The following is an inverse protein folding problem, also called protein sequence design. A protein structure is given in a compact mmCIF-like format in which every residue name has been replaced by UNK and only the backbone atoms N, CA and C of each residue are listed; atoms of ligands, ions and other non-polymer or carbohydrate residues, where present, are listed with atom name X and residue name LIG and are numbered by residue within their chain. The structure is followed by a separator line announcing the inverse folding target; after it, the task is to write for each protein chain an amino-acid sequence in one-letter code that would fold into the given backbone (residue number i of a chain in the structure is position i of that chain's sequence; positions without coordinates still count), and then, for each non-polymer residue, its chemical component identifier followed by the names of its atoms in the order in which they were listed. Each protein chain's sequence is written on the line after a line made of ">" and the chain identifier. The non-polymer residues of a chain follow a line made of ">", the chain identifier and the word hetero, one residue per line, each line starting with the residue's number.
data_IF_685102995836
#
_entry.id   IF_685102995836
#
_cell.length_a   1.000
_cell.length_b   1.000
_cell.length_c   1.000
_cell.angle_alpha   90.00
_cell.angle_beta   90.00
_cell.angle_gamma   90.00
#
_symmetry.space_group_name_H-M   'P 1'
#
loop_
_entity.id
_entity.type
_entity.pdbx_description
1 polymer ?
2 non-polymer ?
3 non-polymer ?
4 non-polymer ?
5 water ?
#
# COMPACT_ATOMS: atom_id res chain seq x y z
N UNK A 3 1.74 -14.23 -17.79
CA UNK A 3 1.14 -13.70 -19.01
C UNK A 3 0.52 -12.32 -18.81
N UNK A 4 -0.39 -11.94 -19.70
CA UNK A 4 -1.00 -10.62 -19.66
C UNK A 4 -2.00 -10.47 -18.51
N UNK A 5 -1.80 -9.42 -17.72
CA UNK A 5 -2.75 -9.06 -16.68
C UNK A 5 -4.15 -8.88 -17.26
N UNK A 6 -5.15 -9.34 -16.51
CA UNK A 6 -6.53 -9.05 -16.82
C UNK A 6 -6.73 -7.55 -16.86
N UNK A 7 -7.82 -7.12 -17.47
CA UNK A 7 -8.15 -5.72 -17.57
C UNK A 7 -8.22 -5.08 -16.19
N UNK A 8 -8.81 -5.79 -15.23
CA UNK A 8 -8.94 -5.22 -13.89
C UNK A 8 -7.57 -5.09 -13.23
N UNK A 9 -6.71 -6.07 -13.44
CA UNK A 9 -5.37 -6.00 -12.87
C UNK A 9 -4.51 -4.95 -13.57
N UNK A 10 -4.80 -4.66 -14.84
CA UNK A 10 -4.12 -3.55 -15.52
C UNK A 10 -4.44 -2.25 -14.80
N UNK A 11 -5.72 -2.04 -14.47
CA UNK A 11 -6.14 -0.87 -13.72
C UNK A 11 -5.41 -0.83 -12.37
N UNK A 12 -5.35 -1.97 -11.69
CA UNK A 12 -4.63 -2.03 -10.42
C UNK A 12 -3.16 -1.65 -10.59
N UNK A 13 -2.54 -2.16 -11.64
CA UNK A 13 -1.14 -1.81 -11.89
C UNK A 13 -0.96 -0.31 -12.13
N UNK A 14 -1.92 0.28 -12.84
CA UNK A 14 -1.92 1.71 -13.08
C UNK A 14 -1.98 2.48 -11.77
N UNK A 15 -2.89 2.06 -10.90
CA UNK A 15 -3.00 2.66 -9.57
C UNK A 15 -1.66 2.56 -8.83
N UNK A 16 -1.07 1.38 -8.82
CA UNK A 16 0.21 1.16 -8.15
C UNK A 16 1.28 2.11 -8.67
N UNK A 17 1.37 2.22 -9.99
CA UNK A 17 2.31 3.14 -10.61
C UNK A 17 2.08 4.57 -10.11
N UNK A 18 0.81 4.97 -10.05
CA UNK A 18 0.48 6.31 -9.56
C UNK A 18 0.89 6.50 -8.10
N UNK A 19 0.65 5.49 -7.26
CA UNK A 19 0.97 5.62 -5.84
C UNK A 19 2.48 5.78 -5.66
N UNK A 20 3.25 5.24 -6.60
CA UNK A 20 4.71 5.30 -6.54
C UNK A 20 5.29 6.50 -7.28
N UNK A 21 4.43 7.35 -7.83
CA UNK A 21 4.89 8.43 -8.71
C UNK A 21 5.21 9.71 -7.93
N UNK A 22 5.94 10.62 -8.57
CA UNK A 22 6.42 11.81 -7.89
C UNK A 22 5.32 12.71 -7.33
N UNK A 23 4.17 12.74 -7.99
CA UNK A 23 3.12 13.66 -7.58
C UNK A 23 2.56 13.32 -6.21
N UNK A 24 2.76 12.08 -5.75
CA UNK A 24 2.26 11.69 -4.43
C UNK A 24 3.38 11.41 -3.43
N UNK A 25 4.63 11.68 -3.83
CA UNK A 25 5.77 11.28 -3.02
C UNK A 25 5.79 11.93 -1.63
N UNK A 26 5.20 13.11 -1.50
CA UNK A 26 5.26 13.83 -0.23
C UNK A 26 4.57 13.08 0.91
N UNK A 27 3.57 12.26 0.58
CA UNK A 27 2.90 11.47 1.60
C UNK A 27 3.02 9.97 1.35
N UNK A 28 3.48 9.57 0.17
CA UNK A 28 3.59 8.15 -0.12
C UNK A 28 4.91 7.54 0.35
N UNK A 29 5.95 8.36 0.52
CA UNK A 29 7.29 7.80 0.73
C UNK A 29 7.42 6.81 1.90
N UNK A 30 6.68 7.01 3.01
CA UNK A 30 6.87 6.02 4.09
C UNK A 30 6.44 4.61 3.67
N UNK A 31 5.62 4.51 2.63
CA UNK A 31 5.04 3.23 2.24
C UNK A 31 5.81 2.54 1.13
N UNK A 32 6.92 3.14 0.73
CA UNK A 32 7.69 2.61 -0.40
C UNK A 32 8.33 1.25 -0.13
N UNK A 33 8.82 1.05 1.09
CA UNK A 33 9.58 -0.15 1.44
C UNK A 33 9.08 -0.74 2.75
N UNK A 34 9.40 -2.01 3.02
CA UNK A 34 8.96 -2.59 4.29
C UNK A 34 9.44 -1.77 5.47
N UNK A 35 8.59 -1.61 6.49
CA UNK A 35 9.04 -1.01 7.74
C UNK A 35 10.27 -1.75 8.27
N UNK A 36 11.34 -1.01 8.54
CA UNK A 36 12.55 -1.57 9.13
C UNK A 36 12.52 -1.23 10.62
N UNK A 37 11.98 -2.15 11.41
CA UNK A 37 11.66 -1.87 12.81
C UNK A 37 12.90 -1.53 13.61
N UNK A 38 13.98 -2.27 13.38
CA UNK A 38 15.24 -2.00 14.07
C UNK A 38 15.79 -0.63 13.72
N UNK A 39 15.77 -0.30 12.43
CA UNK A 39 16.29 0.99 11.97
C UNK A 39 15.52 2.14 12.59
N UNK A 40 14.20 1.98 12.73
CA UNK A 40 13.34 3.04 13.22
C UNK A 40 13.22 3.06 14.74
N UNK A 41 13.78 2.03 15.38
CA UNK A 41 13.72 1.89 16.82
C UNK A 41 12.38 1.42 17.37
N UNK A 42 11.54 0.87 16.50
CA UNK A 42 10.21 0.45 16.95
C UNK A 42 10.22 -1.05 17.26
N UNK A 43 10.77 -1.38 18.42
CA UNK A 43 11.06 -2.77 18.73
C UNK A 43 9.82 -3.59 19.08
N UNK A 44 8.66 -2.93 19.11
CA UNK A 44 7.41 -3.64 19.34
C UNK A 44 6.59 -3.80 18.05
N UNK A 45 7.14 -3.33 16.93
CA UNK A 45 6.36 -3.27 15.68
C UNK A 45 5.86 -4.65 15.26
N UNK A 46 6.74 -5.66 15.32
CA UNK A 46 6.36 -6.98 14.83
C UNK A 46 5.60 -7.81 15.86
N UNK A 47 5.50 -7.30 17.08
CA UNK A 47 4.58 -7.90 18.05
C UNK A 47 3.15 -7.42 17.81
N UNK A 48 3.04 -6.23 17.23
CA UNK A 48 1.76 -5.58 17.00
C UNK A 48 1.22 -5.83 15.59
N UNK A 49 2.11 -5.77 14.61
CA UNK A 49 1.79 -5.98 13.20
C UNK A 49 2.19 -7.37 12.76
N UNK A 50 1.21 -8.25 12.59
CA UNK A 50 1.53 -9.63 12.25
C UNK A 50 1.71 -9.86 10.76
N UNK A 51 1.19 -8.95 9.95
CA UNK A 51 1.27 -9.11 8.50
C UNK A 51 1.71 -7.82 7.83
N UNK A 52 3.02 -7.55 7.85
CA UNK A 52 3.56 -6.34 7.23
C UNK A 52 3.27 -6.28 5.74
N UNK A 53 3.11 -5.06 5.23
CA UNK A 53 2.88 -4.86 3.80
C UNK A 53 3.38 -3.47 3.44
N UNK A 54 3.81 -3.32 2.19
CA UNK A 54 4.33 -2.06 1.69
C UNK A 54 4.26 -2.08 0.17
N UNK A 55 4.46 -0.93 -0.45
CA UNK A 55 4.24 -0.85 -1.89
C UNK A 55 5.27 -1.63 -2.71
N UNK A 56 6.50 -1.78 -2.20
CA UNK A 56 7.50 -2.54 -2.96
C UNK A 56 7.09 -4.00 -3.00
N UNK A 57 6.46 -4.46 -1.93
CA UNK A 57 5.99 -5.85 -1.87
C UNK A 57 4.79 -6.05 -2.81
N UNK A 58 3.87 -5.09 -2.83
CA UNK A 58 2.75 -5.13 -3.76
C UNK A 58 3.27 -5.15 -5.20
N UNK A 59 4.29 -4.34 -5.47
CA UNK A 59 4.84 -4.27 -6.83
C UNK A 59 5.42 -5.62 -7.24
N UNK A 60 6.21 -6.21 -6.35
CA UNK A 60 6.82 -7.51 -6.63
C UNK A 60 5.74 -8.55 -6.90
N UNK A 61 4.68 -8.54 -6.08
CA UNK A 61 3.61 -9.51 -6.25
C UNK A 61 2.89 -9.30 -7.59
N UNK A 62 2.73 -8.06 -8.01
CA UNK A 62 2.10 -7.78 -9.29
C UNK A 62 2.97 -8.31 -10.43
N UNK A 63 4.26 -8.00 -10.37
CA UNK A 63 5.19 -8.44 -11.42
C UNK A 63 5.26 -9.96 -11.52
N UNK A 64 5.18 -10.61 -10.37
CA UNK A 64 5.27 -12.07 -10.29
C UNK A 64 3.93 -12.74 -10.56
N UNK A 65 2.91 -11.93 -10.86
CA UNK A 65 1.55 -12.42 -11.11
C UNK A 65 0.98 -13.18 -9.91
N UNK A 66 1.37 -12.75 -8.72
CA UNK A 66 0.86 -13.35 -7.49
C UNK A 66 -0.63 -13.06 -7.32
N UNK A 67 -1.06 -11.84 -7.65
CA UNK A 67 -2.46 -11.48 -7.48
C UNK A 67 -3.30 -12.14 -8.54
N UNK A 68 -4.33 -12.85 -8.12
CA UNK A 68 -5.17 -13.48 -9.11
C UNK A 68 -6.35 -12.60 -9.52
N UNK A 69 -6.66 -11.58 -8.71
CA UNK A 69 -7.69 -10.63 -9.11
C UNK A 69 -7.54 -9.30 -8.38
N UNK A 70 -8.35 -8.32 -8.78
CA UNK A 70 -8.25 -6.97 -8.22
C UNK A 70 -8.50 -6.96 -6.72
N UNK A 71 -9.41 -7.82 -6.27
CA UNK A 71 -9.76 -7.86 -4.86
C UNK A 71 -8.56 -8.24 -3.99
N UNK A 72 -7.75 -9.18 -4.47
CA UNK A 72 -6.57 -9.60 -3.73
C UNK A 72 -5.56 -8.45 -3.64
N UNK A 73 -5.38 -7.74 -4.75
CA UNK A 73 -4.53 -6.55 -4.78
C UNK A 73 -5.01 -5.50 -3.78
N UNK A 74 -6.31 -5.19 -3.81
CA UNK A 74 -6.86 -4.16 -2.93
C UNK A 74 -6.71 -4.53 -1.46
N UNK A 75 -6.91 -5.80 -1.14
CA UNK A 75 -6.73 -6.27 0.23
C UNK A 75 -5.31 -6.03 0.75
N UNK A 76 -4.30 -6.22 -0.10
CA UNK A 76 -2.93 -5.91 0.31
C UNK A 76 -2.69 -4.41 0.50
N UNK A 77 -3.17 -3.58 -0.43
CA UNK A 77 -2.96 -2.15 -0.27
C UNK A 77 -3.65 -1.67 1.01
N UNK A 78 -4.84 -2.18 1.27
CA UNK A 78 -5.58 -1.75 2.45
C UNK A 78 -4.95 -2.29 3.73
N UNK A 79 -4.37 -3.48 3.66
CA UNK A 79 -3.63 -4.04 4.80
C UNK A 79 -2.46 -3.12 5.19
N UNK A 80 -1.76 -2.62 4.19
CA UNK A 80 -0.67 -1.68 4.40
C UNK A 80 -1.13 -0.45 5.19
N UNK A 81 -2.27 0.12 4.80
CA UNK A 81 -2.77 1.29 5.51
C UNK A 81 -3.23 0.90 6.92
N UNK A 82 -3.93 -0.23 7.02
CA UNK A 82 -4.43 -0.69 8.31
C UNK A 82 -3.30 -0.89 9.30
N UNK A 83 -2.18 -1.42 8.83
CA UNK A 83 -1.03 -1.61 9.72
C UNK A 83 -0.59 -0.28 10.30
N UNK A 84 -0.60 0.74 9.45
CA UNK A 84 -0.22 2.08 9.87
C UNK A 84 -1.19 2.60 10.93
N UNK A 85 -2.50 2.42 10.70
CA UNK A 85 -3.52 2.87 11.64
C UNK A 85 -3.48 2.08 12.95
N UNK A 86 -3.01 0.84 12.88
CA UNK A 86 -2.98 -0.01 14.07
C UNK A 86 -1.81 0.38 14.98
N UNK A 87 -0.65 0.61 14.38
CA UNK A 87 0.56 0.82 15.18
C UNK A 87 0.64 2.24 15.76
N UNK A 88 0.24 3.22 14.96
CA UNK A 88 0.46 4.62 15.27
C UNK A 88 -0.76 5.32 15.86
N UNK A 89 -0.54 6.21 16.83
CA UNK A 89 -1.61 7.09 17.32
C UNK A 89 -2.23 7.88 16.18
N UNK A 90 -3.55 8.10 16.23
CA UNK A 90 -4.27 8.64 15.06
C UNK A 90 -3.87 10.06 14.72
N UNK A 91 -3.18 10.74 15.63
CA UNK A 91 -2.78 12.12 15.36
C UNK A 91 -1.36 12.23 14.81
N UNK A 92 -0.68 11.11 14.60
CA UNK A 92 0.71 11.19 14.17
C UNK A 92 0.82 11.52 12.68
N UNK A 93 1.92 12.17 12.30
CA UNK A 93 2.11 12.60 10.92
C UNK A 93 1.99 11.45 9.92
N UNK A 94 2.52 10.28 10.28
CA UNK A 94 2.53 9.19 9.30
C UNK A 94 1.10 8.72 9.03
N UNK A 95 0.22 8.88 10.01
CA UNK A 95 -1.18 8.48 9.84
C UNK A 95 -1.89 9.46 8.89
N UNK A 96 -1.57 10.74 8.99
CA UNK A 96 -2.15 11.74 8.09
C UNK A 96 -1.75 11.44 6.66
N UNK A 97 -0.50 11.00 6.49
CA UNK A 97 0.01 10.63 5.18
C UNK A 97 -0.71 9.40 4.64
N UNK A 98 -0.91 8.40 5.51
CA UNK A 98 -1.67 7.20 5.14
C UNK A 98 -3.08 7.56 4.65
N UNK A 99 -3.78 8.40 5.40
CA UNK A 99 -5.13 8.80 5.02
C UNK A 99 -5.15 9.45 3.64
N UNK A 100 -4.16 10.30 3.37
CA UNK A 100 -4.09 10.99 2.09
C UNK A 100 -3.81 10.02 0.94
N UNK A 101 -2.86 9.12 1.13
CA UNK A 101 -2.57 8.12 0.10
C UNK A 101 -3.74 7.15 -0.07
N UNK A 102 -4.43 6.83 1.01
CA UNK A 102 -5.57 5.93 0.88
C UNK A 102 -6.72 6.61 0.14
N UNK A 103 -6.85 7.92 0.31
CA UNK A 103 -7.84 8.67 -0.45
C UNK A 103 -7.53 8.56 -1.94
N UNK A 104 -6.27 8.76 -2.29
CA UNK A 104 -5.85 8.61 -3.69
C UNK A 104 -6.18 7.21 -4.17
N UNK A 105 -5.79 6.21 -3.39
CA UNK A 105 -6.08 4.83 -3.75
C UNK A 105 -7.57 4.52 -3.90
N UNK A 106 -8.38 4.83 -2.88
CA UNK A 106 -9.77 4.40 -2.92
C UNK A 106 -10.55 5.06 -4.06
N UNK A 107 -10.29 6.33 -4.34
CA UNK A 107 -11.05 6.98 -5.41
C UNK A 107 -10.69 6.45 -6.80
N UNK A 108 -9.43 6.10 -7.02
CA UNK A 108 -9.13 5.52 -8.33
C UNK A 108 -9.53 4.04 -8.42
N UNK A 109 -9.44 3.32 -7.30
CA UNK A 109 -9.85 1.92 -7.29
C UNK A 109 -11.34 1.82 -7.63
N UNK A 110 -12.11 2.80 -7.16
CA UNK A 110 -13.55 2.84 -7.42
C UNK A 110 -13.88 3.01 -8.90
N UNK A 111 -12.89 3.45 -9.69
CA UNK A 111 -13.08 3.63 -11.13
C UNK A 111 -12.73 2.38 -11.91
N UNK A 112 -12.63 1.26 -11.20
CA UNK A 112 -12.35 -0.04 -11.79
C UNK A 112 -13.23 -0.34 -12.99
N UNK A 113 -12.62 -0.70 -14.12
CA UNK A 113 -13.37 -1.01 -15.34
C UNK A 113 -14.19 -2.27 -15.21
N UNK A 114 -15.20 -2.39 -16.06
CA UNK A 114 -16.09 -3.53 -16.07
C UNK A 114 -16.61 -3.80 -17.48
X LIG B 1 7.93 5.64 15.88
X LIG B 1 6.91 5.23 14.99
X LIG B 1 7.37 4.87 13.72
X LIG B 1 8.51 5.11 13.36
X LIG B 1 6.40 4.17 12.78
X LIG B 1 6.50 2.67 12.96
X LIG B 1 6.76 4.54 11.37
X LIG B 1 6.71 5.94 11.16
X LIG B 1 5.79 3.96 10.37
X LIG B 1 4.52 3.43 10.67
X LIG B 1 3.95 3.05 9.41
X LIG B 1 4.86 3.38 8.52
X LIG B 1 4.66 3.13 7.04
X LIG B 1 5.97 3.92 9.01
X LIG B 1 7.17 4.43 8.45
X LIG B 1 7.79 3.70 7.45
X LIG B 1 9.03 4.08 6.96
X LIG B 1 9.61 5.29 7.29
X LIG B 1 10.88 5.68 6.86
X LIG B 1 11.44 5.00 5.75
X LIG B 1 9.02 5.99 8.33
X LIG B 1 7.79 5.61 8.85
X LIG B 1 7.28 6.47 9.97
X LIG B 1 7.15 7.96 9.80
X LIG B 1 6.82 8.45 8.55
X LIG B 1 6.71 9.81 8.36
X LIG B 1 6.92 10.67 9.42
X LIG B 1 6.76 12.38 9.16
X LIG B 1 7.24 10.17 10.66
X LIG B 1 7.36 8.81 10.86
X LIG B 1 7.56 5.69 16.79
X LIG B 1 8.26 6.52 15.62
X LIG B 1 8.66 4.99 15.86
X LIG B 1 5.49 4.46 12.97
X LIG B 1 7.31 2.34 12.52
X LIG B 1 5.72 2.23 12.57
X LIG B 1 6.55 2.45 13.92
X LIG B 1 7.66 4.21 11.17
X LIG B 1 4.87 3.95 6.54
X LIG B 1 3.73 2.88 6.87
X LIG B 1 5.25 2.41 6.74
X LIG B 1 7.36 2.90 7.10
X LIG B 1 9.51 3.47 6.36
X LIG B 1 11.16 4.05 5.78
X LIG B 1 11.11 5.41 4.92
X LIG B 1 12.41 5.06 5.79
X LIG B 1 9.47 6.77 8.70
X LIG B 1 6.68 7.84 7.80
X LIG B 1 6.47 10.17 7.48
X LIG B 1 7.38 10.79 11.41
X LIG B 1 7.59 8.46 11.74
X LIG C 1 -10.60 -5.45 1.15
X LIG D 1 -11.68 7.34 0.63
X LIG D 1 -11.40 7.74 2.06
X LIG D 1 -10.62 8.92 2.10
X LIG D 1 -10.66 6.63 2.77
X LIG D 1 -10.50 6.99 4.12
X LIG D 1 -9.68 6.13 4.87
X LIG D 1 -9.59 6.67 6.27
X LIG D 1 -8.93 8.04 6.23
X LIG D 1 -8.80 5.82 7.07
X LIG D 1 -12.52 7.73 0.34
X LIG D 1 -11.72 6.37 0.57
X LIG D 1 -10.96 7.67 0.06
X LIG D 1 -12.25 7.90 2.52
X LIG D 1 -10.65 9.27 2.91
X LIG D 1 -9.78 6.51 2.35
X LIG D 1 -11.17 5.80 2.70
X LIG D 1 -10.07 5.23 4.88
X LIG D 1 -8.79 6.09 4.47
X LIG D 1 -10.48 6.75 6.65
X LIG D 1 -7.99 7.94 6.00
X LIG D 1 -9.01 8.46 7.10
X LIG D 1 -9.37 8.59 5.55
X LIG D 1 -9.11 4.99 6.99
#
# INVERSE_FOLDING_TARGET
>A
SMGKLSEQLKHCNGILKELLSKKHAAYAWPFYKPVDASALGVHDYHDIIKHPMDLSTVKRKMENRDYRDAQEFAADVRLMFSNCYKYNPPDHDVVAMARKLQDVFEFRYAKMPD
>B hetero
1 31O CAW OAU CAT OAV CAS CBD CAI NAH CAJ NAN NAO CAP CAR NAK CAE CAF CAA CAB OAL CAM CAC CAD CAG CAQ CAX CAY CAZ CL1 CBA CBB H1 H2 H3 H4 H5 H6 H7 H8 H9 H10 H11 H12 H13 H14 H15 H16 H17 H18 H19 H20 H21
>C hetero
1 CL CL
>D hetero
1 DQW CAD CAB OAA CAC OAE CAF CAG CAI OAH HAG HAE HAF HAB HAA HAC HAD HAI HAH HAJ HAL HAM HAK HAN
#
